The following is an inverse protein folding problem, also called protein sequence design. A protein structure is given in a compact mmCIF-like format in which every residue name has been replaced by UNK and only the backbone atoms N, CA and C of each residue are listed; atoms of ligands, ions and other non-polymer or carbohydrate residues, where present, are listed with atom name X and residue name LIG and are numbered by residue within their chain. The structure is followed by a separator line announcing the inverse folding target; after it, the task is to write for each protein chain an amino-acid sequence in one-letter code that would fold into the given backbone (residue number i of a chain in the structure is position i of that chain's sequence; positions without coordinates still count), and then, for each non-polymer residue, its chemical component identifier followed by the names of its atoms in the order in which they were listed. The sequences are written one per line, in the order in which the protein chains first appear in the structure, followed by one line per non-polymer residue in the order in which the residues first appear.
data_IF_922483239088
#
_entry.id   IF_922483239088
#
_cell.length_a   1.000
_cell.length_b   1.000
_cell.length_c   1.000
_cell.angle_alpha   90.00
_cell.angle_beta   90.00
_cell.angle_gamma   90.00
#
_symmetry.space_group_name_H-M   'P 1'
#
loop_
_entity.id
_entity.type
_entity.pdbx_description
1 polymer ?
#
# COMPACT_ATOMS: atom_id res chain seq x y z
N UNK A 1 -56.49 -28.24 -23.73
CA UNK A 1 -55.93 -27.04 -24.03
C UNK A 1 -54.29 -26.77 -24.04
N UNK A 2 -53.39 -27.29 -25.19
CA UNK A 2 -52.24 -27.05 -24.82
C UNK A 2 -51.66 -25.40 -24.47
N UNK A 3 -50.82 -25.66 -23.31
CA UNK A 3 -50.30 -24.06 -23.14
C UNK A 3 -49.68 -24.10 -24.03
N UNK A 4 -49.22 -22.60 -24.67
CA UNK A 4 -48.25 -22.44 -25.15
C UNK A 4 -46.44 -22.20 -24.33
N UNK A 5 -45.55 -22.64 -23.77
CA UNK A 5 -45.00 -22.79 -23.00
C UNK A 5 -43.99 -21.04 -23.72
N UNK A 6 -44.30 -20.56 -22.80
CA UNK A 6 -43.17 -19.03 -23.10
C UNK A 6 -42.13 -19.09 -23.64
N UNK A 7 -41.77 -18.36 -24.27
CA UNK A 7 -40.21 -18.69 -24.74
C UNK A 7 -39.21 -17.94 -24.19
N UNK A 8 -37.80 -18.56 -24.00
CA UNK A 8 -36.95 -18.42 -23.32
C UNK A 8 -36.63 -16.41 -23.13
N UNK A 9 -37.35 -15.80 -24.51
CA UNK A 9 -37.00 -14.60 -24.33
C UNK A 9 -37.73 -13.54 -23.47
N UNK A 10 -39.41 -14.03 -23.26
CA UNK A 10 -39.97 -13.38 -22.67
C UNK A 10 -40.38 -14.07 -21.22
N UNK A 11 -39.31 -14.82 -20.77
CA UNK A 11 -39.01 -15.27 -19.35
C UNK A 11 -37.84 -13.96 -19.16
N UNK A 12 -37.10 -13.94 -19.69
CA UNK A 12 -35.82 -12.81 -19.22
C UNK A 12 -36.20 -11.48 -19.12
N UNK A 13 -37.59 -11.18 -20.24
CA UNK A 13 -38.08 -9.76 -20.41
C UNK A 13 -38.96 -9.72 -19.11
N UNK A 14 -39.57 -10.62 -18.43
CA UNK A 14 -40.20 -10.87 -17.41
C UNK A 14 -39.24 -10.58 -15.78
N UNK A 15 -38.12 -10.96 -16.11
CA UNK A 15 -37.30 -10.29 -15.16
C UNK A 15 -36.66 -9.42 -14.81
N UNK A 16 -36.72 -8.96 -16.14
CA UNK A 16 -35.64 -7.35 -16.35
C UNK A 16 -36.77 -6.24 -15.87
N UNK A 17 -38.18 -6.58 -16.03
CA UNK A 17 -39.10 -5.44 -16.15
C UNK A 17 -39.74 -5.85 -14.44
N UNK A 18 -39.56 -6.96 -13.76
CA UNK A 18 -39.86 -7.25 -12.72
C UNK A 18 -38.72 -6.78 -11.29
N UNK A 19 -37.57 -6.39 -11.84
CA UNK A 19 -36.65 -6.11 -11.47
C UNK A 19 -36.21 -4.74 -11.33
N UNK A 20 -36.65 -3.62 -12.58
CA UNK A 20 -36.87 -2.32 -12.86
C UNK A 20 -38.19 -2.07 -12.05
N UNK A 21 -38.79 -2.99 -11.17
CA UNK A 21 -40.01 -2.34 -10.59
C UNK A 21 -41.35 -2.60 -10.78
N UNK A 22 -41.85 -3.00 -12.16
CA UNK A 22 -42.61 -2.86 -12.95
C UNK A 22 -43.46 -3.87 -11.94
N UNK A 23 -45.12 -3.67 -12.20
CA UNK A 23 -46.25 -4.53 -11.43
C UNK A 23 -46.45 -5.90 -12.59
N UNK A 24 -47.36 -6.91 -11.46
CA UNK A 24 -47.40 -8.16 -12.41
C UNK A 24 -48.28 -8.00 -13.81
N UNK A 25 -49.23 -7.01 -13.40
CA UNK A 25 -50.29 -6.69 -14.64
C UNK A 25 -49.95 -5.47 -15.46
N UNK A 26 -49.51 -4.90 -15.45
CA UNK A 26 -48.52 -4.00 -16.52
C UNK A 26 -47.27 -5.28 -17.32
N UNK A 27 -46.48 -5.85 -16.58
CA UNK A 27 -45.75 -7.18 -17.36
C UNK A 27 -46.54 -8.04 -18.01
N UNK A 28 -47.61 -8.14 -17.71
CA UNK A 28 -48.77 -9.35 -18.89
C UNK A 28 -49.30 -8.31 -19.51
N UNK A 29 -49.53 -6.93 -19.57
CA UNK A 29 -49.94 -6.25 -20.69
C UNK A 29 -48.98 -6.17 -22.03
N UNK A 30 -47.67 -6.15 -21.26
CA UNK A 30 -46.21 -5.77 -21.89
C UNK A 30 -45.93 -6.92 -22.77
N UNK A 31 -46.10 -8.07 -21.88
CA UNK A 31 -45.73 -9.48 -22.96
C UNK A 31 -46.92 -10.21 -23.58
N UNK A 32 -47.88 -9.72 -23.46
CA UNK A 32 -49.16 -10.43 -24.21
C UNK A 32 -49.41 -11.71 -23.57
N UNK A 33 -49.09 -11.35 -22.01
CA UNK A 33 -49.88 -13.01 -21.39
C UNK A 33 -50.47 -13.09 -20.16
N UNK A 34 -50.75 -13.99 -19.89
CA UNK A 34 -51.90 -14.29 -18.28
C UNK A 34 -50.80 -13.74 -17.46
N UNK A 35 -51.27 -13.26 -16.27
CA UNK A 35 -50.99 -12.86 -14.92
C UNK A 35 -50.35 -13.85 -14.66
N UNK A 36 -51.34 -15.33 -14.52
CA UNK A 36 -50.74 -16.39 -14.12
C UNK A 36 -49.80 -17.33 -14.49
N UNK A 37 -49.17 -17.00 -16.27
CA UNK A 37 -48.17 -16.80 -16.41
C UNK A 37 -46.55 -16.22 -15.68
N UNK A 38 -46.94 -15.06 -15.73
CA UNK A 38 -45.97 -14.05 -15.20
C UNK A 38 -45.83 -14.30 -13.88
N UNK A 39 -46.68 -15.18 -13.54
CA UNK A 39 -46.28 -14.98 -11.48
C UNK A 39 -45.36 -16.35 -11.71
N UNK A 40 -45.63 -17.48 -12.96
CA UNK A 40 -45.35 -18.66 -12.80
C UNK A 40 -43.60 -18.47 -13.24
N UNK A 41 -43.60 -17.43 -14.24
CA UNK A 41 -42.01 -17.42 -14.51
C UNK A 41 -41.39 -16.43 -13.59
N UNK A 42 -41.72 -15.35 -13.08
CA UNK A 42 -41.53 -14.78 -11.99
C UNK A 42 -40.82 -15.58 -10.95
N UNK A 43 -41.35 -16.73 -10.32
CA UNK A 43 -41.04 -17.52 -9.28
C UNK A 43 -40.08 -18.41 -9.29
N UNK A 44 -40.18 -18.72 -10.67
CA UNK A 44 -38.86 -19.85 -11.13
C UNK A 44 -37.53 -19.11 -11.18
N UNK A 45 -37.40 -17.55 -11.45
CA UNK A 45 -36.36 -17.02 -11.92
C UNK A 45 -36.16 -16.24 -10.63
N UNK A 46 -36.82 -16.57 -9.28
CA UNK A 46 -36.41 -15.67 -7.96
C UNK A 46 -36.34 -13.68 -7.93
N UNK A 47 -37.64 -13.50 -9.49
CA UNK A 47 -37.15 -12.30 -9.39
C UNK A 47 -38.44 -11.30 -8.94
N UNK A 48 -37.40 -10.20 -7.60
CA UNK A 48 -38.28 -9.75 -6.90
C UNK A 48 -38.56 -7.94 -7.68
N UNK A 49 -39.56 -6.90 -7.07
CA UNK A 49 -39.68 -6.16 -7.53
C UNK A 49 -38.67 -4.88 -7.23
N UNK A 50 -37.81 -4.65 -8.32
CA UNK A 50 -37.06 -3.27 -7.72
C UNK A 50 -35.38 -3.96 -7.42
N UNK A 51 -35.61 -5.01 -7.82
CA UNK A 51 -34.23 -5.16 -7.26
C UNK A 51 -33.31 -5.10 -7.76
N UNK A 52 -32.86 -4.44 -9.01
CA UNK A 52 -31.84 -3.62 -9.76
C UNK A 52 -31.36 -2.54 -9.15
N UNK A 53 -32.83 -1.57 -8.77
CA UNK A 53 -32.73 -0.49 -8.40
C UNK A 53 -31.96 -0.11 -6.93
N UNK A 54 -32.49 -1.09 -6.13
CA UNK A 54 -32.04 -1.24 -4.55
C UNK A 54 -30.19 -1.52 -5.07
N UNK A 55 -30.10 -2.47 -5.68
CA UNK A 55 -28.42 -3.33 -6.10
C UNK A 55 -27.65 -1.84 -6.92
N UNK A 56 -28.51 -1.37 -7.87
CA UNK A 56 -27.79 0.26 -8.38
C UNK A 56 -27.59 1.15 -6.55
N UNK A 57 -28.36 1.55 -5.86
CA UNK A 57 -28.37 2.52 -5.05
C UNK A 57 -27.40 1.92 -3.92
N UNK A 58 -27.12 0.44 -3.76
CA UNK A 58 -26.15 -0.27 -2.90
C UNK A 58 -25.00 0.34 -3.17
N UNK A 59 -24.44 -0.32 -4.66
CA UNK A 59 -23.69 0.24 -5.41
C UNK A 59 -23.17 1.71 -5.24
N UNK A 60 -23.82 2.34 -5.35
CA UNK A 60 -23.54 4.15 -5.52
C UNK A 60 -23.37 4.30 -4.71
N UNK A 61 -24.01 3.78 -3.02
CA UNK A 61 -23.38 3.81 -1.96
C UNK A 61 -22.09 3.49 -1.66
N UNK A 62 -21.51 2.31 -1.89
CA UNK A 62 -20.50 1.48 -1.51
C UNK A 62 -19.18 2.64 -2.48
N UNK A 63 -19.76 2.74 -3.62
CA UNK A 63 -18.85 3.84 -4.31
C UNK A 63 -18.58 4.92 -3.85
N UNK A 64 -19.50 5.77 -3.42
CA UNK A 64 -19.46 7.22 -2.54
C UNK A 64 -18.25 6.49 -1.40
N UNK A 65 -18.91 5.76 -0.58
CA UNK A 65 -17.66 5.14 0.58
C UNK A 65 -16.65 5.00 0.57
N UNK A 66 -16.32 4.02 -0.85
CA UNK A 66 -15.07 4.01 -1.32
C UNK A 66 -14.14 5.37 -1.78
N UNK A 67 -14.79 5.81 -1.99
CA UNK A 67 -14.58 7.59 -2.93
C UNK A 67 -13.75 8.55 -1.71
N UNK A 68 -14.87 8.44 -1.11
CA UNK A 68 -14.50 9.26 0.43
C UNK A 68 -13.44 8.61 1.42
N UNK A 69 -13.60 7.19 1.10
CA UNK A 69 -12.07 6.83 2.02
C UNK A 69 -10.94 6.40 1.33
N UNK A 70 -11.05 7.10 0.09
CA UNK A 70 -9.97 6.87 -0.73
C UNK A 70 -8.63 7.41 0.07
N UNK A 71 -7.50 6.36 -0.29
CA UNK A 71 -6.52 7.24 0.81
C UNK A 71 -5.75 8.48 0.01
N UNK A 72 -5.64 8.51 -1.18
CA UNK A 72 -5.41 10.35 -1.75
C UNK A 72 -6.52 11.29 -1.25
N UNK A 73 -7.44 10.87 -1.16
CA UNK A 73 -8.38 11.95 -0.67
C UNK A 73 -8.16 12.43 0.51
N UNK A 74 -8.09 11.00 1.71
CA UNK A 74 -7.96 11.42 3.07
C UNK A 74 -6.41 11.83 3.07
N UNK A 75 -5.60 11.46 2.37
CA UNK A 75 -4.37 12.38 2.03
C UNK A 75 -4.27 13.55 1.88
N UNK A 76 -5.26 14.32 1.01
CA UNK A 76 -5.25 15.45 0.89
C UNK A 76 -5.92 16.52 1.92
N UNK A 77 -7.01 15.70 2.44
CA UNK A 77 -7.21 16.36 3.47
C UNK A 77 -6.64 16.38 4.72
N UNK A 78 -5.72 15.27 5.42
CA UNK A 78 -4.89 15.57 5.76
C UNK A 78 -3.88 16.43 5.99
N UNK A 79 -3.41 17.12 4.57
CA UNK A 79 -2.47 17.73 4.06
C UNK A 79 -3.40 19.23 4.49
N UNK A 80 -4.12 19.50 4.29
CA UNK A 80 -4.69 20.74 4.29
C UNK A 80 -5.13 20.82 5.87
N UNK A 81 -5.90 20.21 6.44
CA UNK A 81 -5.23 19.79 7.98
C UNK A 81 -4.15 20.56 8.89
N UNK A 82 -3.13 20.03 8.67
CA UNK A 82 -2.24 20.29 8.84
C UNK A 82 -1.40 21.85 8.42
N UNK A 83 -1.66 21.97 7.18
CA UNK A 83 -1.53 23.54 6.91
C UNK A 83 -2.24 24.66 7.40
N UNK A 84 -3.79 24.13 7.75
CA UNK A 84 -4.24 24.80 8.62
C UNK A 84 -4.22 25.16 10.24
N UNK A 85 -3.26 24.07 10.69
CA UNK A 85 -2.90 24.08 12.15
C UNK A 85 -1.77 24.89 11.89
N UNK A 86 -1.38 25.29 11.14
CA UNK A 86 0.45 26.08 10.92
C UNK A 86 0.37 27.02 10.70
N UNK A 87 -1.19 27.26 10.09
CA UNK A 87 -1.40 29.02 9.72
C UNK A 87 -2.24 29.59 11.62
N UNK A 88 -2.55 28.55 11.47
CA UNK A 88 -3.23 29.20 13.59
C UNK A 88 -2.18 29.26 14.02
N UNK A 89 -1.33 28.32 14.16
CA UNK A 89 0.11 28.14 15.14
C UNK A 89 0.53 29.56 14.57
N UNK A 90 0.82 30.07 13.54
CA UNK A 90 2.03 31.43 12.87
C UNK A 90 0.93 32.62 13.78
N UNK A 91 -0.29 33.10 13.88
CA UNK A 91 -1.36 33.74 14.21
C UNK A 91 -0.93 33.45 15.71
N UNK A 92 -1.18 32.46 16.42
CA UNK A 92 -1.17 32.43 17.91
C UNK A 92 0.52 32.96 18.46
N UNK A 93 1.38 32.75 17.25
CA UNK A 93 2.73 33.45 17.83
C UNK A 93 2.64 34.68 17.92
N UNK A 94 2.42 35.31 16.13
CA UNK A 94 2.11 36.85 16.27
C UNK A 94 1.62 37.58 17.31
N UNK A 95 0.29 36.87 17.63
CA UNK A 95 -0.46 37.83 18.93
C UNK A 95 0.70 37.63 20.58
N UNK A 96 1.28 36.43 20.88
CA UNK A 96 1.94 36.01 21.90
C UNK A 96 3.29 37.21 21.60
N UNK A 97 3.39 36.88 20.59
CA UNK A 97 4.72 38.13 20.61
C UNK A 97 4.05 39.98 21.32
N UNK A 98 3.11 40.28 20.27
CA UNK A 98 2.32 41.67 20.87
C UNK A 98 2.03 41.40 22.38
N UNK A 99 1.58 40.59 22.89
CA UNK A 99 1.10 40.07 24.32
C UNK A 99 2.62 40.56 24.99
N UNK A 100 3.54 39.88 24.79
CA UNK A 100 4.96 39.65 25.43
C UNK A 100 5.16 41.40 25.41
N UNK A 101 5.29 42.23 24.30
CA UNK A 101 5.75 43.63 24.62
C UNK A 101 5.11 44.00 25.15
N UNK A 102 3.95 44.06 25.70
CA UNK A 102 2.91 44.82 26.36
C UNK A 102 2.61 44.54 27.68
N UNK A 103 3.83 43.37 28.43
CA UNK A 103 3.86 43.19 29.85
C UNK A 103 4.90 43.64 30.14
N UNK A 104 4.06 44.71 31.71
CA UNK A 104 5.35 45.30 32.29
C UNK A 104 5.89 44.86 33.20
N UNK A 105 7.50 44.53 33.04
CA UNK A 105 8.42 43.94 33.86
C UNK A 105 7.94 43.94 35.50
N UNK A 106 7.56 45.06 35.81
CA UNK A 106 7.46 45.61 37.15
C UNK A 106 6.07 45.16 37.90
N UNK A 107 5.15 44.55 36.97
CA UNK A 107 4.03 44.12 37.25
C UNK A 107 3.95 43.03 38.05
N UNK A 108 3.16 42.90 39.33
CA UNK A 108 3.41 41.47 40.27
C UNK A 108 2.66 40.68 39.20
N UNK A 109 1.73 40.84 38.35
CA UNK A 109 1.42 39.85 36.71
C UNK A 109 2.17 39.29 36.15
N UNK A 110 3.54 39.87 36.08
CA UNK A 110 4.15 39.64 34.85
C UNK A 110 4.30 38.25 34.64
N UNK A 111 4.97 37.35 35.41
CA UNK A 111 5.52 36.12 35.91
C UNK A 111 4.46 35.16 35.10
N UNK A 112 3.08 36.12 35.52
CA UNK A 112 1.64 35.08 35.44
C UNK A 112 1.23 35.14 34.07
N UNK A 113 1.74 36.06 33.55
CA UNK A 113 1.58 36.21 32.26
C UNK A 113 2.30 35.60 31.31
N UNK A 114 4.18 35.85 31.31
CA UNK A 114 5.24 35.03 30.95
C UNK A 114 5.21 33.35 30.85
N UNK A 115 4.28 33.15 32.02
CA UNK A 115 4.31 31.47 32.25
C UNK A 115 2.79 31.11 31.28
N UNK A 116 1.90 32.03 30.87
CA UNK A 116 0.92 31.69 30.18
C UNK A 116 1.66 31.69 28.70
N UNK A 117 2.20 32.58 28.07
CA UNK A 117 2.77 32.70 26.95
C UNK A 117 3.70 31.42 26.60
N UNK A 118 4.50 31.26 27.71
CA UNK A 118 5.09 30.13 27.84
C UNK A 118 4.78 28.49 27.50
N UNK A 119 3.33 28.52 28.16
CA UNK A 119 2.77 27.20 28.05
C UNK A 119 2.06 27.00 26.61
N UNK A 120 1.41 28.10 26.37
CA UNK A 120 1.03 28.44 25.03
C UNK A 120 1.40 28.43 24.22
N UNK A 121 2.63 28.68 23.62
CA UNK A 121 3.56 28.18 22.84
C UNK A 121 4.61 27.27 22.65
N UNK A 122 4.79 26.42 24.05
CA UNK A 122 4.86 24.37 24.18
C UNK A 122 3.63 24.14 23.38
N UNK A 123 2.78 24.49 23.85
CA UNK A 123 1.42 23.28 23.37
C UNK A 123 1.41 23.43 21.79
N UNK A 124 1.32 25.04 21.60
CA UNK A 124 1.91 25.11 19.68
C UNK A 124 2.82 24.14 19.07
N UNK A 125 3.84 23.81 20.23
CA UNK A 125 5.48 23.40 18.71
C UNK A 125 4.60 21.76 19.02
N UNK A 126 4.24 21.54 20.50
CA UNK A 126 3.75 20.14 20.99
C UNK A 126 2.95 19.18 19.42
N UNK A 127 1.77 20.17 19.13
CA UNK A 127 0.65 19.99 18.10
C UNK A 127 1.33 19.74 16.63
N UNK A 128 2.12 21.02 16.23
CA UNK A 128 3.01 20.70 15.07
C UNK A 128 3.99 19.65 15.07
N UNK A 129 4.83 19.27 15.96
CA UNK A 129 5.56 17.78 15.92
C UNK A 129 5.08 16.81 15.84
N UNK A 130 3.87 16.60 16.20
CA UNK A 130 2.73 15.40 15.97
C UNK A 130 1.86 15.42 14.49
N UNK A 131 1.95 16.74 14.29
CA UNK A 131 1.54 17.22 12.81
C UNK A 131 2.53 16.39 12.07
N UNK A 132 3.46 16.97 12.10
CA UNK A 132 4.86 16.50 11.23
C UNK A 132 5.39 15.95 11.67
N UNK A 133 5.20 14.45 11.82
CA UNK A 133 6.53 13.66 12.66
C UNK A 133 7.60 13.85 11.58
N UNK A 134 8.63 15.29 11.79
CA UNK A 134 9.91 15.11 11.19
C UNK A 134 10.57 13.71 10.85
N UNK A 135 10.71 13.60 12.46
CA UNK A 135 11.24 12.45 13.05
C UNK A 135 10.98 11.20 11.81
N UNK A 136 9.82 10.93 11.64
CA UNK A 136 9.41 9.90 10.76
C UNK A 136 9.51 9.93 9.15
N UNK A 137 9.78 11.55 8.94
CA UNK A 137 10.00 11.56 7.64
C UNK A 137 11.59 11.36 7.30
N UNK A 138 12.02 11.73 8.11
CA UNK A 138 13.67 11.12 8.03
C UNK A 138 13.67 9.57 8.18
N UNK A 139 13.17 9.29 9.02
CA UNK A 139 13.36 7.34 8.48
C UNK A 139 12.57 7.09 7.28
N UNK A 140 10.89 7.40 6.55
CA UNK A 140 10.44 7.24 5.32
C UNK A 140 11.31 7.54 4.19
N UNK A 141 12.46 8.43 4.17
CA UNK A 141 13.45 8.64 3.55
C UNK A 141 14.56 7.75 3.40
N UNK A 142 14.82 7.08 4.04
CA UNK A 142 15.55 5.93 4.45
C UNK A 142 14.51 5.00 4.34
N UNK A 143 14.56 4.48 2.62
CA UNK A 143 14.35 3.13 2.01
C UNK A 143 15.59 2.47 2.53
N UNK A 144 15.16 1.43 3.46
CA UNK A 144 16.44 0.25 3.73
C UNK A 144 16.55 -0.32 2.36
N UNK A 145 17.48 -0.14 1.42
CA UNK A 145 17.68 -1.27 0.10
C UNK A 145 17.83 -2.66 1.39
N UNK A 146 16.47 -3.69 0.61
CA UNK A 146 16.82 -4.64 0.68
C UNK A 146 18.08 -5.38 0.12
N UNK A 147 18.15 -6.32 0.67
CA UNK A 147 19.49 -6.91 0.31
C UNK A 147 19.18 -7.42 -0.97
N UNK A 148 19.96 -7.66 -2.11
CA UNK A 148 19.62 -8.32 -3.36
C UNK A 148 19.77 -9.91 -2.80
N UNK A 149 19.49 -10.69 -3.67
CA UNK A 149 19.82 -12.28 -3.44
C UNK A 149 20.46 -12.27 -5.02
N UNK A 150 21.64 -12.53 -4.78
CA UNK A 150 22.57 -12.88 -6.44
C UNK A 150 22.64 -14.71 -6.46
N UNK A 151 21.90 -15.06 -7.05
CA UNK A 151 22.00 -16.38 -7.63
C UNK A 151 23.04 -16.55 -8.34
N UNK A 152 24.23 -17.13 -8.36
CA UNK A 152 25.44 -17.34 -8.97
C UNK A 152 25.54 -18.90 -9.58
N UNK A 153 25.63 -19.27 -10.43
CA UNK A 153 25.91 -20.85 -10.85
C UNK A 153 27.79 -21.08 -10.74
N UNK A 154 27.81 -22.27 -10.03
CA UNK A 154 29.36 -22.58 -9.87
C UNK A 154 29.62 -23.19 -11.36
N UNK A 155 30.85 -22.62 -11.70
CA UNK A 155 31.87 -23.25 -12.32
C UNK A 155 32.72 -24.42 -12.08
N UNK A 156 33.16 -25.07 -13.00
CA UNK A 156 33.96 -26.21 -12.36
C UNK A 156 35.38 -25.92 -11.41
N UNK A 157 35.98 -24.64 -11.91
CA UNK A 157 36.98 -24.26 -11.02
C UNK A 157 36.23 -23.93 -9.47
N UNK A 158 35.14 -23.55 -9.35
CA UNK A 158 34.78 -22.73 -8.50
C UNK A 158 34.17 -24.03 -7.37
N UNK A 159 33.65 -25.20 -7.94
CA UNK A 159 33.76 -26.59 -7.79
C UNK A 159 34.82 -26.60 -6.89
N UNK A 160 35.79 -26.73 -7.81
CA UNK A 160 37.06 -27.43 -7.55
C UNK A 160 37.59 -26.85 -5.90
N UNK A 161 37.69 -25.40 -6.05
CA UNK A 161 37.99 -24.87 -4.92
C UNK A 161 37.62 -25.00 -3.45
N UNK A 162 36.04 -25.16 -3.90
CA UNK A 162 35.75 -25.55 -2.49
C UNK A 162 35.98 -26.61 -2.01
N UNK A 163 36.12 -27.86 -3.10
CA UNK A 163 36.29 -29.19 -2.69
C UNK A 163 38.11 -29.13 -2.14
N UNK A 164 39.03 -28.10 -2.29
CA UNK A 164 40.13 -28.01 -1.86
C UNK A 164 40.17 -27.23 -0.85
N UNK A 165 39.16 -26.80 -0.48
CA UNK A 165 38.87 -25.82 0.77
C UNK A 165 38.68 -27.16 2.04
N UNK A 166 37.34 -27.59 1.39
CA UNK A 166 37.05 -28.82 2.53
C UNK A 166 38.00 -29.86 2.53
N UNK A 167 38.62 -29.85 1.82
CA UNK A 167 39.83 -30.61 2.35
C UNK A 167 40.87 -30.00 3.26
N UNK A 168 41.17 -29.39 2.78
CA UNK A 168 42.48 -28.02 3.92
C UNK A 168 41.60 -28.25 5.32
N UNK A 169 39.86 -27.96 5.40
CA UNK A 169 39.65 -27.75 6.81
C UNK A 169 39.76 -29.24 7.50
N UNK A 170 39.55 -30.38 6.82
CA UNK A 170 39.63 -31.71 7.33
C UNK A 170 40.86 -32.10 7.54
N UNK A 171 42.21 -31.71 7.00
CA UNK A 171 43.27 -32.14 7.19
C UNK A 171 43.71 -31.46 8.38
N UNK A 172 43.22 -30.13 8.54
CA UNK A 172 43.92 -28.93 9.38
C UNK A 172 42.90 -29.89 10.67
N UNK A 173 41.42 -30.07 10.95
CA UNK A 173 41.60 -30.86 12.08
C UNK A 173 41.41 -32.14 12.53
N UNK A 174 41.91 -32.92 11.47
CA UNK A 174 43.00 -34.34 12.06
C UNK A 174 44.18 -34.13 11.96
N UNK A 175 45.13 -33.01 11.94
CA UNK A 175 46.20 -32.72 12.64
C UNK A 175 47.60 -32.62 11.48
N UNK A 176 46.99 -33.20 10.22
CA UNK A 176 48.31 -33.53 9.23
C UNK A 176 48.27 -32.24 8.62
N UNK A 177 49.62 -31.77 8.85
CA UNK A 177 50.37 -31.00 8.13
C UNK A 177 50.97 -30.69 6.70
N UNK A 178 51.19 -32.03 6.34
CA UNK A 178 51.64 -32.27 5.16
C UNK A 178 50.22 -32.31 3.91
N UNK A 179 49.16 -32.85 4.52
CA UNK A 179 47.97 -32.18 3.62
C UNK A 179 47.45 -31.45 3.54
N UNK A 180 47.25 -30.24 4.86
CA UNK A 180 47.05 -29.07 4.80
C UNK A 180 48.11 -28.44 4.01
N UNK A 181 49.41 -28.69 3.87
CA UNK A 181 49.69 -27.57 3.21
C UNK A 181 49.44 -28.34 1.44
N UNK A 182 49.65 -28.97 1.03
CA UNK A 182 49.61 -29.58 -0.33
C UNK A 182 48.21 -29.29 -0.88
N UNK A 183 47.12 -29.31 0.09
CA UNK A 183 45.99 -28.17 -0.35
C UNK A 183 46.16 -26.35 -0.76
N UNK A 184 46.67 -26.06 0.36
CA UNK A 184 46.73 -24.64 0.45
C UNK A 184 47.89 -24.38 -1.03
N UNK A 185 48.17 -25.20 -1.16
CA UNK A 185 48.98 -25.19 -2.44
C UNK A 185 48.63 -24.82 -3.85
N UNK A 186 47.34 -25.91 -3.72
CA UNK A 186 46.40 -25.87 -4.82
C UNK A 186 45.39 -25.25 -5.02
N UNK A 187 44.91 -24.08 -3.80
CA UNK A 187 44.33 -22.87 -3.52
C UNK A 187 45.10 -21.76 -3.84
N UNK A 188 45.90 -22.02 -4.00
CA UNK A 188 46.63 -20.23 -4.66
C UNK A 188 47.28 -20.44 -6.04
N UNK A 189 47.19 -22.15 -6.43
CA UNK A 189 47.63 -22.76 -8.25
C UNK A 189 46.36 -21.65 -8.48
N UNK A 190 44.56 -22.12 -7.74
CA UNK A 190 43.63 -21.95 -8.30
C UNK A 190 43.14 -20.42 -8.62
N UNK A 191 43.37 -19.67 -7.42
CA UNK A 191 43.71 -18.35 -7.21
C UNK A 191 44.34 -17.64 -8.71
N UNK A 192 45.85 -17.82 -8.63
CA UNK A 192 46.45 -17.56 -9.62
C UNK A 192 45.68 -17.52 -11.13
N UNK A 193 45.38 -18.63 -11.25
CA UNK A 193 44.46 -19.58 -12.04
C UNK A 193 43.20 -18.67 -12.50
N UNK A 194 42.21 -18.24 -11.75
CA UNK A 194 41.24 -17.22 -11.51
C UNK A 194 41.56 -15.76 -11.89
N UNK A 195 43.04 -15.29 -11.90
CA UNK A 195 43.28 -14.12 -11.77
C UNK A 195 43.33 -13.75 -13.25
N UNK A 196 44.03 -14.75 -14.17
CA UNK A 196 44.53 -14.94 -15.30
C UNK A 196 43.16 -14.96 -15.91
N UNK A 197 42.38 -15.54 -15.86
CA UNK A 197 40.94 -15.45 -16.43
C UNK A 197 39.74 -14.23 -16.36
N UNK A 198 40.12 -13.65 -15.12
CA UNK A 198 39.65 -12.17 -15.22
C UNK A 198 40.10 -11.35 -15.76
N UNK A 199 41.17 -10.93 -16.49
CA UNK A 199 41.90 -10.09 -17.08
C UNK A 199 41.58 -10.37 -18.60
N UNK A 200 41.17 -11.40 -18.82
CA UNK A 200 40.71 -11.66 -20.45
C UNK A 200 38.99 -11.63 -20.65
N UNK A 201 38.41 -11.15 -19.28
CA UNK A 201 36.99 -10.85 -19.99
C UNK A 201 36.49 -9.40 -19.58
N UNK A 202 37.52 -8.87 -20.31
CA UNK A 202 37.36 -7.09 -20.18
C UNK A 202 35.93 -7.09 -21.05
N UNK A 203 35.01 -6.69 -20.71
CA UNK A 203 33.66 -5.96 -21.08
C UNK A 203 34.24 -5.39 -22.48
N UNK A 204 33.19 -5.75 -23.48
CA UNK A 204 32.47 -5.42 -24.69
C UNK A 204 31.28 -4.13 -24.22
N UNK A 205 31.67 -2.91 -23.92
CA UNK A 205 30.59 -2.02 -23.90
C UNK A 205 30.18 -1.99 -25.22
N UNK A 206 28.69 -2.54 -25.46
CA UNK A 206 27.94 -2.26 -27.47
C UNK A 206 27.01 -0.90 -26.32
N UNK A 207 27.51 0.66 -26.84
CA UNK A 207 26.60 1.30 -26.62
C UNK A 207 26.05 1.72 -28.30
N UNK A 208 24.06 1.23 -27.12
CA UNK A 208 23.35 2.25 -28.54
C UNK A 208 23.30 3.66 -28.00
#
# INVERSE_FOLDING_TARGET
MAGKHATPDQSAQAVILREAGYTLSVIAERLGVSLSSVQRLLKKNHAVAGATKQALIEKARDDMLSSAFSLERVQQMAASLVLDDFALSQKIRQKLHRALDAIEPDSPNASRALAANATTLKLTQDVNRRALPLDKLEQAQAVEELPALEIHIMSGMDVEEMRAQQRLEEAELNGDEEAASEELETLQWIAARKAIRSESNDIVVIED
#
